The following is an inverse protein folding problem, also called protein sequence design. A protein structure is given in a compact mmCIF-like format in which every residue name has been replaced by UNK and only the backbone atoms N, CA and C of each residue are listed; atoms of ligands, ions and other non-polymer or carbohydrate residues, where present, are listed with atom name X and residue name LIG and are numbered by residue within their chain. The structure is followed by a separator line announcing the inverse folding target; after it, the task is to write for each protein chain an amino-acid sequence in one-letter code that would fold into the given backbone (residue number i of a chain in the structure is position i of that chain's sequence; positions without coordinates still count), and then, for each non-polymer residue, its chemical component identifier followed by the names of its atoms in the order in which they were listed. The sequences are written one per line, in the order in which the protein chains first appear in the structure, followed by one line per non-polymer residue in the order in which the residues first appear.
data_IF_060881351808
#
_entry.id   IF_060881351808
#
_cell.length_a   1.000
_cell.length_b   1.000
_cell.length_c   1.000
_cell.angle_alpha   90.00
_cell.angle_beta   90.00
_cell.angle_gamma   90.00
#
_symmetry.space_group_name_H-M   'P 1'
#
loop_
_entity.id
_entity.type
_entity.pdbx_description
1 polymer ?
#
# COMPACT_ATOMS: atom_id res chain seq x y z
N UNK A 1 -1.09 -0.57 9.10
CA UNK A 1 -0.18 -1.42 9.35
C UNK A 1 0.11 -2.83 8.14
N UNK A 2 1.08 -3.00 7.21
CA UNK A 2 1.36 -4.14 6.84
C UNK A 2 0.40 -5.14 6.97
N UNK A 3 0.45 -5.86 8.05
CA UNK A 3 -0.41 -7.15 8.16
C UNK A 3 -1.79 -6.98 7.57
N UNK A 4 -2.41 -5.76 7.94
CA UNK A 4 -4.03 -5.74 7.58
C UNK A 4 -4.06 -5.46 6.12
N UNK A 5 -2.60 -4.42 5.47
CA UNK A 5 -2.72 -4.52 4.33
C UNK A 5 -2.53 -5.76 3.21
N UNK A 6 -1.79 -6.72 3.48
CA UNK A 6 -1.50 -8.11 2.94
C UNK A 6 -2.19 -8.91 2.80
N UNK A 7 -3.14 -9.16 4.24
CA UNK A 7 -3.91 -10.05 4.81
C UNK A 7 -5.18 -10.08 3.97
N UNK A 8 -5.55 -8.56 3.66
CA UNK A 8 -6.58 -8.40 2.62
C UNK A 8 -5.91 -9.00 1.20
N UNK A 9 -5.13 -8.69 0.64
CA UNK A 9 -4.57 -9.49 -0.80
C UNK A 9 -4.53 -10.65 -0.80
N UNK A 10 -3.69 -11.50 0.32
CA UNK A 10 -4.08 -13.15 0.18
C UNK A 10 -4.81 -13.47 0.88
N UNK A 11 -6.62 -13.12 0.99
CA UNK A 11 -7.39 -13.98 1.21
C UNK A 11 -7.92 -13.48 -0.16
N UNK A 12 -7.93 -12.27 -1.13
CA UNK A 12 -8.24 -12.42 -2.71
C UNK A 12 -7.93 -13.04 -3.58
N UNK A 13 -6.51 -12.99 -3.54
CA UNK A 13 -5.19 -14.31 -4.08
C UNK A 13 -6.06 -15.34 -3.95
N UNK A 14 -6.14 -16.04 -2.83
CA UNK A 14 -6.33 -17.56 -2.65
C UNK A 14 -7.94 -17.66 -3.17
N UNK A 15 -9.11 -16.89 -2.90
CA UNK A 15 -10.13 -16.80 -3.38
C UNK A 15 -10.34 -16.77 -5.23
N UNK A 16 -9.48 -15.69 -5.67
CA UNK A 16 -9.55 -15.48 -7.46
C UNK A 16 -8.46 -16.91 -7.83
N UNK A 17 -7.47 -16.84 -7.53
CA UNK A 17 -6.53 -18.00 -8.04
C UNK A 17 -6.38 -19.17 -7.88
N UNK A 18 -6.08 -20.00 -8.82
CA UNK A 18 -5.68 -21.54 -8.69
C UNK A 18 -4.27 -21.69 -8.01
N UNK A 19 -3.84 -20.80 -8.12
CA UNK A 19 -1.90 -21.28 -7.18
C UNK A 19 -2.56 -20.72 -5.77
N UNK A 20 -2.31 -21.37 -5.11
CA UNK A 20 -2.16 -20.98 -3.36
C UNK A 20 -0.68 -20.00 -3.35
N UNK A 21 -0.60 -19.64 -2.16
CA UNK A 21 0.94 -19.11 -1.86
C UNK A 21 1.40 -20.08 -0.89
N UNK A 22 2.51 -20.64 -1.02
CA UNK A 22 2.93 -21.50 -0.93
C UNK A 22 4.14 -21.33 0.68
N UNK A 23 4.16 -19.85 0.56
CA UNK A 23 5.08 -19.00 1.80
C UNK A 23 4.49 -18.81 2.83
N UNK A 24 4.84 -19.46 4.06
CA UNK A 24 4.05 -18.24 5.29
C UNK A 24 4.73 -17.20 5.35
N UNK A 25 3.92 -16.30 4.69
CA UNK A 25 4.05 -14.73 4.56
C UNK A 25 3.75 -14.53 6.29
N UNK A 26 3.00 -15.02 7.00
CA UNK A 26 2.32 -14.53 8.15
C UNK A 26 3.72 -13.77 9.02
N UNK A 27 4.64 -15.22 9.24
CA UNK A 27 6.07 -14.69 10.21
C UNK A 27 6.62 -13.57 9.43
N UNK A 28 6.68 -13.39 8.06
CA UNK A 28 7.52 -12.76 7.07
C UNK A 28 6.99 -11.26 7.82
N UNK A 29 5.20 -10.89 7.59
CA UNK A 29 4.67 -9.85 7.57
C UNK A 29 4.77 -9.31 9.17
N UNK A 30 5.03 -10.19 10.26
CA UNK A 30 5.66 -9.93 11.38
C UNK A 30 6.36 -8.73 11.66
N UNK A 31 7.30 -10.21 11.59
CA UNK A 31 9.16 -9.81 11.99
C UNK A 31 10.20 -8.98 11.09
N UNK A 32 9.62 -9.43 9.67
CA UNK A 32 10.67 -9.04 8.74
C UNK A 32 10.45 -7.85 7.91
N UNK A 33 9.44 -7.48 8.26
CA UNK A 33 8.56 -5.92 7.36
C UNK A 33 8.63 -4.88 8.05
N UNK A 34 8.74 -3.67 7.94
CA UNK A 34 8.98 -2.06 8.75
C UNK A 34 8.18 -0.95 7.73
N UNK A 35 8.07 -0.61 8.16
CA UNK A 35 7.42 1.03 7.37
C UNK A 35 8.37 1.81 7.77
N UNK A 36 8.82 2.38 6.64
CA UNK A 36 10.21 3.29 6.35
C UNK A 36 9.73 4.80 6.13
N UNK A 37 8.59 4.73 5.43
CA UNK A 37 7.93 5.82 5.16
C UNK A 37 6.18 5.81 5.08
N UNK A 38 5.49 7.18 6.10
CA UNK A 38 4.31 7.04 5.62
C UNK A 38 3.34 8.53 5.77
N UNK A 39 2.75 8.87 4.63
CA UNK A 39 2.14 10.27 4.48
C UNK A 39 0.98 10.07 4.32
N UNK A 40 -0.13 9.66 5.27
CA UNK A 40 -1.40 8.83 5.17
C UNK A 40 -2.47 10.37 5.81
N UNK A 41 -3.54 10.81 4.99
CA UNK A 41 -4.54 11.19 5.61
C UNK A 41 -5.84 10.85 5.15
N UNK A 42 -6.63 10.68 6.61
CA UNK A 42 -8.01 10.10 6.71
C UNK A 42 -9.06 10.89 6.05
N UNK A 43 -9.58 10.61 5.01
CA UNK A 43 -10.96 10.87 4.71
C UNK A 43 -11.84 10.50 4.75
N UNK A 44 -13.11 11.11 5.35
CA UNK A 44 -14.77 10.72 5.30
C UNK A 44 -15.30 10.96 3.89
N UNK A 45 -15.88 10.45 3.30
CA UNK A 45 -16.43 10.39 2.38
C UNK A 45 -18.21 9.80 2.22
N UNK A 46 -18.63 10.69 1.94
CA UNK A 46 -20.15 10.20 2.08
C UNK A 46 -20.78 9.67 0.61
N UNK A 47 -21.51 8.14 1.07
CA UNK A 47 -22.18 7.55 0.23
C UNK A 47 -23.61 8.19 -0.45
N UNK A 48 -24.13 7.81 -1.57
CA UNK A 48 -25.52 8.26 -1.85
C UNK A 48 -26.55 7.96 -1.51
N UNK A 49 -26.38 6.78 -0.52
CA UNK A 49 -27.40 6.49 0.61
C UNK A 49 -27.49 6.54 2.31
N UNK A 50 -26.77 7.99 1.86
CA UNK A 50 -26.41 8.17 3.81
C UNK A 50 -25.48 7.86 4.69
N UNK A 51 -24.93 6.68 4.10
CA UNK A 51 -23.67 6.12 4.81
C UNK A 51 -22.73 6.73 4.47
N UNK A 52 -21.77 7.47 5.85
CA UNK A 52 -20.55 7.67 5.80
C UNK A 52 -19.30 6.76 5.89
N UNK A 53 -18.32 6.53 5.13
CA UNK A 53 -17.21 5.75 5.30
C UNK A 53 -15.90 6.85 5.38
N UNK A 54 -15.32 6.46 6.39
CA UNK A 54 -14.09 6.91 6.70
C UNK A 54 -12.68 6.02 6.47
N UNK A 55 -12.11 6.69 5.47
CA UNK A 55 -10.85 5.66 4.99
C UNK A 55 -9.60 6.82 4.87
N UNK A 56 -8.91 6.15 4.12
CA UNK A 56 -7.49 6.89 4.14
C UNK A 56 -6.92 6.87 2.61
N UNK A 57 -6.46 8.00 2.46
CA UNK A 57 -5.15 8.10 1.18
C UNK A 57 -4.61 8.40 1.90
N UNK A 58 -2.83 7.51 0.64
CA UNK A 58 -1.43 8.03 1.02
C UNK A 58 -0.49 7.62 -0.05
N UNK A 59 0.36 7.57 0.48
CA UNK A 59 1.86 6.85 -0.08
C UNK A 59 2.60 6.49 1.60
N UNK A 60 2.85 5.12 1.49
CA UNK A 60 3.15 3.74 2.61
C UNK A 60 4.47 3.24 1.76
N UNK A 61 5.62 3.30 2.80
CA UNK A 61 6.55 3.11 1.86
C UNK A 61 7.33 1.16 2.87
N UNK A 62 7.02 0.29 2.32
CA UNK A 62 7.52 -0.84 3.27
C UNK A 62 9.18 -1.44 3.02
N UNK A 63 9.64 -1.89 3.76
CA UNK A 63 11.10 -2.47 3.97
C UNK A 63 10.69 -3.72 4.57
N UNK A 64 11.91 -4.78 3.93
CA UNK A 64 12.02 -6.00 4.41
C UNK A 64 13.21 -6.52 4.81
N UNK A 65 13.41 -6.63 5.85
CA UNK A 65 14.89 -7.03 6.22
C UNK A 65 14.99 -8.69 6.21
N UNK A 66 16.21 -9.63 5.83
CA UNK A 66 16.63 -10.92 5.92
C UNK A 66 14.80 -11.48 5.13
N UNK A 67 14.20 -10.85 3.58
CA UNK A 67 13.88 -11.49 3.11
C UNK A 67 14.26 -12.57 2.47
N UNK A 68 13.98 -13.66 2.23
CA UNK A 68 14.01 -14.89 1.37
C UNK A 68 13.65 -14.25 0.13
N UNK A 69 14.43 -15.06 -1.43
CA UNK A 69 13.76 -15.07 -2.44
C UNK A 69 12.36 -15.26 -2.65
N UNK A 70 12.04 -16.08 -2.16
CA UNK A 70 10.75 -16.44 -2.54
C UNK A 70 9.46 -15.76 -1.78
N UNK A 71 9.55 -15.51 -0.05
CA UNK A 71 8.86 -14.18 0.52
C UNK A 71 8.61 -12.63 -0.49
N UNK A 72 10.15 -12.52 -1.00
CA UNK A 72 10.22 -11.22 -1.63
C UNK A 72 9.35 -11.33 -3.11
N UNK A 73 9.19 -12.33 -3.86
CA UNK A 73 8.64 -12.56 -4.87
C UNK A 73 7.15 -12.50 -4.88
N UNK A 74 6.76 -13.44 -3.75
CA UNK A 74 5.12 -12.90 -3.40
C UNK A 74 4.57 -11.88 -2.66
N UNK A 75 6.06 -11.05 -2.36
CA UNK A 75 5.51 -9.51 -1.74
C UNK A 75 5.54 -8.57 -2.88
N UNK A 76 5.89 -9.03 -3.97
CA UNK A 76 5.66 -8.15 -5.10
C UNK A 76 4.72 -8.25 -6.03
N UNK A 77 4.44 -9.82 -6.06
CA UNK A 77 3.80 -10.30 -6.53
C UNK A 77 1.84 -10.33 -6.06
N UNK A 78 1.87 -10.04 -5.03
CA UNK A 78 0.75 -9.77 -4.16
C UNK A 78 0.67 -8.04 -4.43
N UNK A 79 2.01 -7.34 -4.00
CA UNK A 79 1.98 -6.05 -4.22
C UNK A 79 0.94 -5.18 -5.89
N UNK A 80 1.60 -5.86 -6.76
CA UNK A 80 1.18 -5.91 -8.35
C UNK A 80 -0.55 -6.09 -8.27
N UNK A 81 -0.54 -7.06 -7.54
CA UNK A 81 -2.05 -7.75 -7.97
C UNK A 81 -2.95 -6.57 -7.01
N UNK A 82 -2.72 -5.90 -5.65
CA UNK A 82 -3.39 -4.77 -5.54
C UNK A 82 -4.33 -3.98 -6.47
N UNK A 83 -3.06 -3.55 -7.41
CA UNK A 83 -3.84 -2.65 -8.30
C UNK A 83 -5.27 -3.05 -8.76
N UNK A 84 -4.92 -4.41 -9.59
CA UNK A 84 -6.52 -4.50 -9.83
C UNK A 84 -7.59 -5.49 -8.79
N UNK A 85 -7.09 -5.78 -7.70
CA UNK A 85 -8.22 -6.35 -6.64
C UNK A 85 -8.66 -5.70 -5.99
N UNK A 86 -7.73 -3.99 -5.69
CA UNK A 86 -7.88 -3.19 -4.58
C UNK A 86 -7.77 -3.94 -3.36
N UNK A 87 -8.07 -3.07 -2.30
CA UNK A 87 -7.59 -3.06 -0.58
C UNK A 87 -8.59 -3.12 -0.05
N UNK A 88 -9.08 -4.01 1.11
CA UNK A 88 -10.31 -3.87 2.03
C UNK A 88 -11.51 -3.91 1.76
N UNK A 89 -12.27 -3.46 1.77
CA UNK A 89 -13.82 -3.38 1.39
C UNK A 89 -14.63 -2.03 0.92
N UNK A 90 -15.65 -2.89 -0.40
CA UNK A 90 -16.47 -1.63 -1.16
C UNK A 90 -15.15 -1.47 -2.07
N UNK A 91 -14.74 -2.46 -2.95
CA UNK A 91 -13.89 -2.24 -4.07
C UNK A 91 -14.37 -1.67 -5.18
N UNK A 92 -15.84 -2.32 -5.13
CA UNK A 92 -16.66 -2.32 -6.56
C UNK A 92 -17.28 -0.82 -6.70
N UNK A 93 -16.62 -0.19 -5.27
CA UNK A 93 -17.36 1.13 -5.80
C UNK A 93 -16.20 2.12 -5.93
N UNK A 94 -15.12 1.74 -5.80
CA UNK A 94 -13.87 2.21 -6.16
C UNK A 94 -12.79 2.85 -4.76
N UNK A 95 -13.65 2.27 -3.81
CA UNK A 95 -12.77 2.30 -2.37
C UNK A 95 -11.77 1.52 -2.46
N UNK A 96 -10.37 1.91 -2.00
CA UNK A 96 -8.95 1.00 -1.56
C UNK A 96 -8.45 0.66 -3.04
N UNK A 97 -8.10 1.78 -3.94
CA UNK A 97 -7.55 1.83 -5.59
C UNK A 97 -6.03 1.49 -4.37
N UNK A 98 -4.78 1.23 -4.80
CA UNK A 98 -3.52 1.39 -5.05
C UNK A 98 -3.00 1.06 -6.10
N UNK A 99 -1.45 2.09 -6.21
CA UNK A 99 -0.39 1.83 -7.20
C UNK A 99 0.22 1.13 -6.33
N UNK A 100 1.07 0.47 -6.76
CA UNK A 100 2.00 -0.25 -6.52
C UNK A 100 3.57 -0.58 -7.21
N UNK A 101 4.41 0.16 -6.52
CA UNK A 101 6.31 0.22 -7.52
C UNK A 101 7.04 -0.45 -6.53
N UNK A 102 7.64 -1.46 -7.19
CA UNK A 102 8.93 -2.31 -6.59
C UNK A 102 9.94 -1.05 -6.49
N UNK A 103 10.37 -0.57 -5.71
CA UNK A 103 12.04 0.22 -5.77
C UNK A 103 12.97 -0.62 -5.25
N UNK A 104 14.34 0.01 -6.16
CA UNK A 104 15.10 -1.20 -5.77
C UNK A 104 16.44 0.05 -5.01
N UNK A 105 17.62 -0.31 -4.54
CA UNK A 105 17.67 -0.33 -3.34
C UNK A 105 18.54 1.72 -3.70
N UNK A 106 19.07 1.68 -5.21
CA UNK A 106 19.26 2.18 -6.00
C UNK A 106 18.51 3.33 -6.66
N UNK A 107 17.51 3.50 -6.49
CA UNK A 107 16.62 4.33 -6.69
C UNK A 107 16.00 5.39 -5.72
N UNK A 108 16.34 5.06 -4.34
CA UNK A 108 16.20 5.79 -3.11
C UNK A 108 17.20 6.99 -3.05
N UNK A 109 16.59 7.61 -3.95
CA UNK A 109 17.70 8.91 -4.07
C UNK A 109 16.14 10.50 -3.05
N UNK A 110 16.76 10.80 -2.34
CA UNK A 110 15.94 11.87 -1.68
C UNK A 110 15.69 13.43 -2.32
N UNK A 111 15.51 13.11 -3.12
CA UNK A 111 14.44 14.05 -4.85
C UNK A 111 13.15 14.14 -4.60
N UNK A 112 12.75 14.21 -3.45
CA UNK A 112 11.05 14.85 -2.94
C UNK A 112 11.62 16.26 -2.36
N UNK A 113 12.94 16.57 -2.71
CA UNK A 113 13.36 17.83 -2.42
C UNK A 113 12.71 18.78 -3.14
N UNK A 114 11.95 18.73 -4.25
CA UNK A 114 10.94 19.25 -5.05
C UNK A 114 9.84 20.19 -4.51
N UNK A 115 9.55 20.29 -3.00
CA UNK A 115 9.28 20.98 -2.74
C UNK A 115 9.64 22.07 -2.52
N UNK A 116 9.39 22.69 -3.79
CA UNK A 116 9.69 24.58 -4.14
C UNK A 116 8.96 25.36 -3.55
N UNK A 117 10.07 25.63 -2.62
CA UNK A 117 9.95 27.51 -1.87
C UNK A 117 9.54 28.14 -2.16
N UNK A 118 10.06 28.28 -3.81
CA UNK A 118 10.13 29.36 -4.57
C UNK A 118 8.38 29.53 -5.49
N UNK A 119 7.90 28.49 -5.23
CA UNK A 119 6.35 28.75 -5.81
C UNK A 119 5.41 29.22 -4.51
N UNK A 120 5.45 29.63 -2.99
CA UNK A 120 4.26 30.16 -2.24
C UNK A 120 4.19 31.93 -3.27
N UNK A 121 2.91 31.28 -3.31
CA UNK A 121 2.11 33.21 -3.74
C UNK A 121 2.17 33.84 -1.98
N UNK A 122 3.05 34.82 -2.50
CA UNK A 122 3.33 35.93 -1.76
C UNK A 122 2.05 36.19 -0.66
N UNK A 123 1.71 35.25 0.50
CA UNK A 123 0.93 36.19 1.60
C UNK A 123 1.97 37.22 2.33
N UNK A 124 1.63 38.43 1.46
CA UNK A 124 1.50 39.63 2.40
C UNK A 124 -0.13 39.90 2.93
N UNK A 125 0.30 39.72 4.28
CA UNK A 125 -1.22 40.16 4.42
C UNK A 125 -1.21 40.34 5.97
#
# INVERSE_FOLDING_TARGET
DPKIFFKSLINKWNYFSPFRVEVNLRKTLEEKLCIVYSKIRTYKIHLSLGSAVTGFKGKVVFYGKGLTSDELKWLNILGHFSRFAGIGRKTTMGLGMVEFTSLNSEELTPEEEAFNENNLPNRKA
#
